data_IF_613378112094
#
_entry.id   IF_613378112094
#
_cell.length_a   1.000
_cell.length_b   1.000
_cell.length_c   1.000
_cell.angle_alpha   90.00
_cell.angle_beta   90.00
_cell.angle_gamma   90.00
#
_symmetry.space_group_name_H-M   'P 1'
#
loop_
_entity.id
_entity.type
_entity.pdbx_description
1 polymer ?
#
# COMPACT_ATOMS: atom_id res chain seq x y z
N UNK A 1 16.45 -8.35 -18.24
CA UNK A 1 16.91 -8.98 -16.79
C UNK A 1 16.61 -8.26 -15.85
N UNK A 2 17.04 -6.90 -15.82
CA UNK A 2 17.46 -6.04 -14.50
C UNK A 2 15.85 -5.85 -13.97
N UNK A 3 14.54 -5.21 -15.07
CA UNK A 3 13.37 -5.68 -14.25
C UNK A 3 12.66 -6.72 -13.88
N UNK A 4 13.07 -7.85 -14.35
CA UNK A 4 13.03 -9.07 -13.86
C UNK A 4 13.27 -9.34 -12.13
N UNK A 5 14.76 -9.37 -12.01
CA UNK A 5 15.61 -9.02 -10.81
C UNK A 5 14.73 -8.40 -10.07
N UNK A 6 14.63 -7.06 -10.36
CA UNK A 6 13.57 -5.80 -9.28
C UNK A 6 12.79 -6.34 -9.18
N UNK A 7 11.44 -7.30 -9.94
CA UNK A 7 10.57 -7.32 -9.09
C UNK A 7 10.58 -8.25 -8.16
N UNK A 8 11.37 -9.30 -8.70
CA UNK A 8 11.72 -10.62 -7.42
C UNK A 8 12.35 -9.85 -6.36
N UNK A 9 13.03 -9.05 -5.76
CA UNK A 9 13.63 -8.73 -5.13
C UNK A 9 12.68 -7.79 -4.14
N UNK A 10 11.85 -6.94 -4.72
CA UNK A 10 10.92 -6.13 -4.71
C UNK A 10 9.81 -7.08 -4.22
N UNK A 11 9.76 -8.29 -4.69
CA UNK A 11 8.28 -9.04 -4.01
C UNK A 11 9.15 -9.52 -2.89
N UNK A 12 10.18 -10.48 -2.44
CA UNK A 12 10.44 -10.76 -1.58
C UNK A 12 10.52 -9.58 -0.16
N UNK A 13 10.93 -8.21 0.07
CA UNK A 13 10.90 -7.58 0.07
C UNK A 13 9.32 -6.90 0.73
N UNK A 14 8.25 -7.32 0.14
CA UNK A 14 7.14 -6.76 -0.09
C UNK A 14 6.39 -8.38 1.05
N UNK A 15 6.85 -9.38 1.08
CA UNK A 15 6.40 -10.38 1.85
C UNK A 15 7.08 -10.29 3.42
N UNK A 16 7.63 -9.18 4.01
CA UNK A 16 8.24 -8.59 5.28
C UNK A 16 6.72 -7.28 5.22
N UNK A 17 5.74 -8.33 6.56
CA UNK A 17 4.49 -8.10 6.85
C UNK A 17 4.62 -7.32 7.74
N UNK A 18 4.92 -6.15 7.92
CA UNK A 18 5.31 -5.31 9.55
C UNK A 18 3.52 -5.23 10.20
N UNK A 19 2.60 -5.17 9.82
CA UNK A 19 1.40 -5.45 10.79
C UNK A 19 1.22 -7.39 11.72
N UNK A 20 1.54 -8.05 11.00
CA UNK A 20 1.73 -9.24 11.17
C UNK A 20 2.97 -9.53 12.45
N UNK A 21 3.99 -8.88 11.90
CA UNK A 21 5.28 -8.80 12.83
C UNK A 21 4.96 -8.67 13.99
N UNK A 22 4.81 -7.12 13.66
CA UNK A 22 4.19 -6.16 15.33
C UNK A 22 3.46 -7.26 15.59
N UNK A 23 2.40 -7.34 15.41
CA UNK A 23 1.35 -8.06 16.42
C UNK A 23 1.69 -9.01 16.98
N UNK A 24 2.51 -10.23 16.31
CA UNK A 24 2.75 -11.30 17.00
C UNK A 24 4.10 -11.04 17.74
N UNK A 25 5.44 -10.18 17.61
CA UNK A 25 5.65 -9.38 18.78
C UNK A 25 5.08 -8.80 20.39
N UNK A 26 4.04 -8.58 20.07
CA UNK A 26 3.61 -7.07 20.83
C UNK A 26 2.31 -7.78 21.87
N UNK A 27 1.42 -8.98 20.96
CA UNK A 27 0.55 -9.23 21.34
C UNK A 27 0.04 -10.50 21.13
N UNK A 28 1.33 -11.63 20.68
CA UNK A 28 1.48 -12.90 20.51
C UNK A 28 -0.29 -13.39 19.89
N UNK A 29 -0.68 -12.82 18.37
CA UNK A 29 -1.72 -12.80 17.46
C UNK A 29 -1.40 -12.70 16.66
N UNK A 30 -2.31 -13.45 15.46
CA UNK A 30 -2.21 -13.46 13.87
C UNK A 30 -3.48 -12.03 13.90
N UNK A 31 -2.85 -11.08 12.96
CA UNK A 31 -3.42 -9.98 13.13
C UNK A 31 -5.14 -10.31 11.90
N UNK A 32 -4.78 -11.23 11.37
CA UNK A 32 -5.47 -11.10 10.41
C UNK A 32 -6.73 -12.53 10.94
N UNK A 33 -6.46 -12.73 11.87
CA UNK A 33 -7.73 -13.35 12.49
C UNK A 33 -8.76 -11.94 13.53
N UNK A 34 -8.35 -10.89 13.05
CA UNK A 34 -8.59 -10.00 13.94
C UNK A 34 -9.02 -8.60 13.24
N UNK A 35 -10.27 -7.87 13.82
CA UNK A 35 -10.53 -6.51 13.15
C UNK A 35 -11.13 -6.95 12.18
N UNK A 36 -10.36 -6.25 10.50
CA UNK A 36 -10.74 -6.54 8.66
C UNK A 36 -9.97 -7.68 8.51
N UNK A 37 -9.54 -8.32 9.17
CA UNK A 37 -8.97 -9.94 8.60
C UNK A 37 -7.74 -9.34 7.84
N UNK A 38 -7.38 -8.00 7.69
CA UNK A 38 -6.35 -7.08 6.25
C UNK A 38 -4.87 -7.51 7.27
N UNK A 39 -3.46 -7.46 6.82
CA UNK A 39 -2.18 -7.47 7.40
C UNK A 39 -1.78 -5.96 7.05
N UNK A 40 -2.27 -4.83 7.49
CA UNK A 40 -2.40 -3.66 7.19
C UNK A 40 -2.30 -2.54 8.43
N UNK A 41 -1.93 -1.40 7.84
CA UNK A 41 -2.33 -0.21 8.81
C UNK A 41 -3.54 -0.34 9.33
N UNK A 42 -4.17 0.39 8.62
CA UNK A 42 -5.43 0.51 9.50
C UNK A 42 -6.33 -0.34 10.02
N UNK A 43 -5.90 -2.05 9.95
CA UNK A 43 -6.08 -2.93 11.04
C UNK A 43 -5.20 -2.92 11.92
N UNK A 44 -4.22 -2.51 11.80
CA UNK A 44 -3.23 -2.07 13.16
C UNK A 44 -3.90 -1.16 14.08
N UNK A 45 -3.66 0.07 13.52
CA UNK A 45 -4.48 0.82 14.03
C UNK A 45 -5.54 0.26 15.08
N UNK A 46 -6.41 -0.29 14.29
CA UNK A 46 -7.89 -0.71 14.92
C UNK A 46 -7.76 -1.78 15.65
N UNK A 47 -6.57 -2.92 15.86
CA UNK A 47 -6.29 -3.97 17.19
C UNK A 47 -5.66 -3.55 17.81
N UNK A 48 -4.29 -3.22 17.77
CA UNK A 48 -2.92 -2.71 18.51
C UNK A 48 -2.93 -1.69 19.03
N UNK A 49 -4.20 -0.49 18.23
CA UNK A 49 -3.69 1.04 18.72
C UNK A 49 -3.16 1.73 17.55
N UNK A 50 -2.94 3.15 17.97
CA UNK A 50 -2.72 4.03 17.51
C UNK A 50 -0.72 3.87 16.88
N UNK A 51 -0.41 3.96 17.85
CA UNK A 51 1.40 3.93 17.81
C UNK A 51 1.70 2.52 17.36
N UNK A 52 1.27 1.71 16.94
CA UNK A 52 1.39 0.51 16.48
C UNK A 52 0.87 0.26 15.16
N UNK A 53 0.05 1.00 14.96
CA UNK A 53 -0.75 1.09 13.46
C UNK A 53 0.24 1.69 12.83
N UNK A 54 1.07 3.04 13.67
CA UNK A 54 2.21 4.22 12.67
C UNK A 54 2.56 3.45 12.53
N UNK A 55 3.64 2.45 13.68
CA UNK A 55 4.75 1.87 13.06
C UNK A 55 4.60 0.46 12.17
N UNK A 56 3.66 0.22 11.95
CA UNK A 56 2.78 -0.51 10.57
C UNK A 56 3.03 0.34 9.09
N UNK A 57 2.56 1.20 9.00
CA UNK A 57 2.30 2.31 8.47
C UNK A 57 4.01 2.69 7.46
N UNK A 58 4.97 2.95 8.96
CA UNK A 58 6.57 3.60 8.08
C UNK A 58 6.71 2.51 8.03
N UNK A 59 7.22 1.16 8.43
CA UNK A 59 7.46 -0.23 7.89
C UNK A 59 7.32 -0.54 6.90
N UNK A 60 6.08 0.04 6.07
CA UNK A 60 5.10 -0.70 5.21
C UNK A 60 5.89 0.36 4.23
N UNK A 61 5.93 1.79 4.31
CA UNK A 61 6.61 2.41 3.56
C UNK A 61 8.03 2.46 3.27
N UNK A 62 8.82 2.10 4.30
CA UNK A 62 9.73 2.22 4.60
C UNK A 62 10.52 1.04 3.37
N UNK A 63 9.90 -0.14 3.25
CA UNK A 63 10.11 -1.41 2.53
C UNK A 63 10.16 -1.40 1.33
N UNK A 64 9.20 -0.33 0.86
CA UNK A 64 9.05 -0.20 -0.76
C UNK A 64 10.16 1.16 -1.03
N UNK A 65 10.40 1.98 0.03
CA UNK A 65 11.06 3.10 -0.35
C UNK A 65 12.45 2.19 -0.67
N UNK A 66 12.70 1.55 -0.08
CA UNK A 66 14.12 0.64 -0.01
C UNK A 66 14.61 -0.01 -1.02
N UNK A 67 13.04 -0.58 -1.53
CA UNK A 67 13.51 -1.66 -2.63
C UNK A 67 13.65 -0.94 -3.97
N UNK A 68 12.91 0.60 -4.34
CA UNK A 68 13.08 1.40 -5.08
C UNK A 68 14.48 1.92 -5.39
N UNK A 69 14.61 2.33 -4.13
CA UNK A 69 16.07 3.07 -4.33
C UNK A 69 16.90 1.51 -4.34
N UNK A 70 17.24 0.70 -3.96
CA UNK A 70 17.92 -0.29 -4.18
C UNK A 70 18.48 -0.80 -5.66
N UNK A 71 17.22 -0.78 -6.57
CA UNK A 71 16.92 -0.88 -7.60
C UNK A 71 17.15 -0.08 -8.50
N UNK A 72 16.82 1.27 -8.28
CA UNK A 72 17.14 2.49 -9.19
C UNK A 72 18.75 2.72 -9.08
N UNK A 73 19.60 2.61 -8.07
CA UNK A 73 21.10 2.15 -8.18
C UNK A 73 21.52 1.51 -8.37
N UNK A 74 21.17 0.29 -8.53
CA UNK A 74 21.87 -0.99 -8.60
C UNK A 74 22.28 -1.14 -10.19
N UNK A 75 20.63 -1.13 -10.78
CA UNK A 75 20.57 -0.59 -12.36
C UNK A 75 20.86 0.26 -12.98
N UNK A 76 20.88 1.72 -12.67
CA UNK A 76 21.22 2.66 -12.84
C UNK A 76 19.61 3.66 -13.28
N UNK A 77 18.31 2.93 -13.52
CA UNK A 77 17.45 2.64 -14.18
C UNK A 77 16.40 3.62 -13.20
N UNK A 78 15.45 4.26 -13.58
CA UNK A 78 14.31 4.78 -12.65
C UNK A 78 13.33 3.80 -12.72
N UNK A 79 13.33 3.24 -14.28
CA UNK A 79 12.34 1.74 -14.52
C UNK A 79 12.48 1.16 -13.73
N UNK A 80 13.72 0.42 -13.48
CA UNK A 80 13.87 -0.90 -12.58
C UNK A 80 13.35 -0.64 -11.06
N UNK A 81 13.45 1.22 -11.13
CA UNK A 81 13.17 0.80 -9.59
C UNK A 81 11.52 1.45 -8.84
N UNK A 82 10.73 1.28 -10.27
CA UNK A 82 9.26 1.27 -10.45
C UNK A 82 8.66 -0.68 -10.40
N UNK A 83 9.92 -1.16 -11.53
CA UNK A 83 9.17 -2.57 -11.18
C UNK A 83 9.44 -3.02 -9.64
N UNK A 84 10.75 -2.50 -9.07
CA UNK A 84 11.06 -3.18 -7.49
C UNK A 84 10.04 -2.43 -6.71
N UNK A 85 9.31 -1.35 -6.85
CA UNK A 85 7.77 -1.03 -5.45
C UNK A 85 6.76 -2.23 -6.33
N UNK A 86 6.81 -2.47 -7.14
CA UNK A 86 5.66 -3.24 -7.80
C UNK A 86 5.58 -4.34 -7.56
N UNK A 87 6.96 -4.58 -7.42
CA UNK A 87 7.33 -6.48 -7.13
C UNK A 87 7.22 -5.99 -5.39
N UNK A 88 7.43 -4.82 -4.56
CA UNK A 88 6.59 -4.95 -3.05
C UNK A 88 5.27 -4.78 -2.80
N UNK A 89 4.40 -3.89 -3.59
CA UNK A 89 3.13 -3.89 -3.66
C UNK A 89 2.81 -5.19 -3.19
N UNK A 90 3.15 -6.59 -4.81
CA UNK A 90 2.63 -7.70 -4.88
C UNK A 90 2.90 -8.40 -3.94
N UNK A 91 4.49 -9.00 -3.20
CA UNK A 91 4.62 -9.21 -1.76
C UNK A 91 3.54 -9.00 -0.92
N UNK A 92 3.07 -7.45 -0.86
CA UNK A 92 2.57 -7.27 0.51
C UNK A 92 1.05 -7.73 0.29
N UNK A 93 0.44 -7.76 -0.64
CA UNK A 93 -0.77 -8.29 -1.13
C UNK A 93 -0.89 -9.70 -1.28
N UNK A 94 0.21 -10.33 -1.21
CA UNK A 94 0.08 -11.81 -1.70
C UNK A 94 1.65 -12.31 -1.25
N UNK A 95 1.72 -12.35 0.15
CA UNK A 95 2.92 -13.00 0.61
C UNK A 95 2.85 -14.67 0.78
N UNK A 96 4.23 -14.79 0.40
CA UNK A 96 3.76 -16.73 0.41
C UNK A 96 3.96 -17.36 1.71
N UNK A 97 4.78 -16.30 2.67
CA UNK A 97 5.10 -16.30 3.91
C UNK A 97 3.82 -16.76 4.75
N UNK A 98 2.87 -15.88 4.71
CA UNK A 98 1.10 -15.88 4.61
C UNK A 98 0.30 -16.37 4.40
N UNK A 99 0.65 -17.92 3.05
CA UNK A 99 0.07 -18.56 2.26
C UNK A 99 -1.04 -17.42 1.35
N UNK A 100 -0.27 -16.58 0.95
CA UNK A 100 -1.12 -15.33 -0.14
C UNK A 100 -1.83 -14.77 0.45
N UNK A 101 -1.83 -14.48 1.87
CA UNK A 101 -3.08 -13.87 2.56
C UNK A 101 -2.56 -12.32 2.83
N UNK A 102 -2.64 -11.18 2.62
CA UNK A 102 -1.61 -9.99 2.91
C UNK A 102 -2.61 -9.15 3.23
N UNK A 103 -1.86 -7.74 3.07
CA UNK A 103 -2.85 -6.21 2.93
C UNK A 103 -3.47 -6.42 1.50
N UNK A 104 -3.44 -4.78 1.37
CA UNK A 104 -3.77 -3.73 0.05
C UNK A 104 -2.84 -3.31 -0.37
N UNK A 105 -1.73 -3.16 0.15
CA UNK A 105 -0.27 -1.97 -0.26
C UNK A 105 -0.43 -0.82 -0.58
N UNK A 106 -1.33 -0.35 0.13
CA UNK A 106 -1.61 1.33 0.16
C UNK A 106 -0.55 2.21 0.53
N UNK A 107 0.26 1.45 2.22
CA UNK A 107 1.36 2.42 2.34
C UNK A 107 2.39 2.01 1.15
N UNK A 108 3.01 0.82 1.02
CA UNK A 108 3.98 0.45 0.12
C UNK A 108 3.98 0.99 -0.76
N UNK A 109 2.40 1.59 -1.49
CA UNK A 109 2.31 2.27 -2.72
C UNK A 109 2.56 3.45 -2.67
N UNK A 110 2.47 4.05 -1.43
CA UNK A 110 2.73 5.42 -1.16
C UNK A 110 4.28 5.26 -1.13
N UNK A 111 4.89 4.56 -0.50
CA UNK A 111 6.57 4.75 -0.47
C UNK A 111 7.00 4.35 -1.70
N UNK A 112 6.31 3.40 -2.41
CA UNK A 112 6.92 3.41 -3.85
C UNK A 112 6.75 5.03 -4.53
N UNK A 113 5.68 5.38 -4.49
CA UNK A 113 5.51 6.64 -5.52
C UNK A 113 6.35 7.85 -5.03
N UNK A 114 6.36 7.85 -3.52
CA UNK A 114 7.82 8.77 -2.95
C UNK A 114 8.91 8.85 -3.67
N UNK A 115 9.37 7.19 -3.36
CA UNK A 115 10.50 7.02 -3.98
C UNK A 115 10.76 6.84 -5.03
N UNK A 116 9.81 6.90 -6.35
CA UNK A 116 10.02 6.90 -7.74
C UNK A 116 9.99 8.62 -8.58
N UNK A 117 8.75 9.12 -7.87
CA UNK A 117 8.61 11.04 -8.23
C UNK A 117 7.88 11.21 -7.06
N UNK A 118 8.48 11.80 -5.90
CA UNK A 118 7.81 12.29 -4.41
C UNK A 118 7.00 13.20 -4.97
N UNK A 119 6.96 13.98 -6.40
CA UNK A 119 6.23 14.92 -6.74
C UNK A 119 4.10 14.40 -6.60
N UNK A 120 4.62 12.97 -7.24
CA UNK A 120 3.15 12.13 -7.27
C UNK A 120 2.68 11.47 -5.92
N UNK A 121 4.07 10.88 -5.65
CA UNK A 121 3.49 10.32 -3.83
C UNK A 121 3.41 11.65 -2.98
N UNK A 122 3.40 12.81 -2.89
CA UNK A 122 3.30 13.96 -2.05
C UNK A 122 1.63 14.26 -2.62
N UNK A 123 1.04 14.51 -3.59
CA UNK A 123 0.02 15.03 -4.08
C UNK A 123 -0.97 13.78 -3.91
N UNK A 124 -0.75 12.56 -4.46
CA UNK A 124 -1.51 11.50 -3.85
C UNK A 124 -1.89 11.46 -2.48
N UNK A 125 -0.33 11.72 -1.44
CA UNK A 125 -0.68 11.97 -0.09
C UNK A 125 -1.35 12.69 0.13
N UNK A 126 -1.27 13.83 0.15
CA UNK A 126 -2.02 14.86 0.20
C UNK A 126 -3.98 15.00 -0.36
N UNK A 127 -4.56 14.22 -1.07
CA UNK A 127 -5.44 14.23 -1.26
C UNK A 127 -5.87 12.88 -0.68
N UNK A 128 -5.38 11.60 -0.52
CA UNK A 128 -5.76 11.05 0.52
C UNK A 128 -6.19 11.28 1.82
N UNK A 129 -5.27 11.85 2.25
CA UNK A 129 -5.24 12.87 3.89
C UNK A 129 -6.50 13.54 3.80
N UNK A 130 -6.24 14.56 2.92
CA UNK A 130 -7.51 15.17 2.95
C UNK A 130 -9.05 14.66 2.61
N UNK A 131 -8.93 13.98 2.02
CA UNK A 131 -10.05 12.76 1.96
C UNK A 131 -10.56 12.03 3.29
N UNK A 132 -10.01 11.50 3.95
CA UNK A 132 -10.14 11.07 4.84
C UNK A 132 -10.17 11.86 6.24
N UNK A 133 -9.45 12.89 6.19
CA UNK A 133 -9.72 13.95 7.43
C UNK A 133 -11.27 14.37 7.13
N UNK A 134 -11.72 14.64 5.98
CA UNK A 134 -13.16 15.49 5.85
C UNK A 134 -13.92 14.10 5.89
N UNK A 135 -14.12 12.97 5.52
CA UNK A 135 -15.25 11.69 5.33
C UNK A 135 -14.95 10.72 6.62
N UNK A 136 -13.91 10.70 7.00
CA UNK A 136 -13.27 10.16 8.05
C UNK A 136 -13.03 8.36 7.60
N UNK A 137 -13.31 8.41 5.97
CA UNK A 137 -12.79 7.24 5.23
C UNK A 137 -11.62 6.85 4.95
N UNK A 138 -10.65 5.77 5.84
CA UNK A 138 -9.38 5.45 4.76
C UNK A 138 -9.38 4.54 3.36
N UNK A 139 -10.37 4.12 3.42
CA UNK A 139 -10.88 3.15 2.00
C UNK A 139 -10.85 4.10 1.15
N UNK A 140 -11.47 5.03 1.33
CA UNK A 140 -11.67 6.36 -0.08
C UNK A 140 -10.49 7.13 0.06
N UNK A 141 -9.84 7.81 0.84
CA UNK A 141 -8.31 8.24 0.77
C UNK A 141 -7.35 7.06 0.04
N UNK A 142 -7.62 5.78 0.24
CA UNK A 142 -6.77 4.96 -0.01
C UNK A 142 -7.17 4.33 -2.08
N UNK A 143 -8.62 4.61 -2.47
CA UNK A 143 -8.96 4.52 -4.21
C UNK A 143 -8.43 5.74 -4.57
N UNK A 144 -8.26 7.25 -4.08
CA UNK A 144 -7.95 8.28 -4.59
C UNK A 144 -6.90 8.33 -4.83
N UNK A 145 -5.44 7.94 -3.74
CA UNK A 145 -4.75 7.69 -3.61
C UNK A 145 -4.11 7.35 -4.81
N UNK A 146 -4.48 5.44 -5.30
CA UNK A 146 -3.82 4.97 -5.90
C UNK A 146 -4.47 5.30 -7.66
N UNK A 147 -5.89 5.87 -7.56
CA UNK A 147 -5.77 6.75 -9.22
C UNK A 147 -5.41 7.84 -9.37
N UNK A 148 -4.90 8.90 -8.26
CA UNK A 148 -3.83 9.64 -8.58
C UNK A 148 -2.82 8.98 -9.43
N UNK A 149 -2.24 8.05 -9.25
CA UNK A 149 -1.25 7.19 -9.34
C UNK A 149 -0.92 7.01 -10.82
N UNK A 150 -1.46 6.74 -11.88
CA UNK A 150 -1.14 6.97 -13.41
C UNK A 150 -1.42 8.32 -13.85
N UNK A 151 -2.63 8.93 -13.25
CA UNK A 151 -2.53 10.12 -13.93
C UNK A 151 -1.49 10.89 -13.97
N UNK A 152 -0.73 11.05 -12.61
CA UNK A 152 0.39 11.69 -12.57
C UNK A 152 1.98 11.05 -13.37
N UNK A 153 1.94 9.90 -13.53
CA UNK A 153 2.58 8.95 -14.86
C UNK A 153 1.90 9.79 -16.30
N UNK A 154 0.71 9.72 -16.24
CA UNK A 154 0.90 10.12 -17.54
C UNK A 154 1.40 12.19 -18.12
N UNK A 155 1.23 12.58 -16.67
CA UNK A 155 1.54 14.22 -16.62
C UNK A 155 2.67 14.33 -17.11
N UNK A 156 3.44 13.73 -15.74
CA UNK A 156 4.79 14.16 -15.89
C UNK A 156 5.71 13.21 -16.76
N UNK A 157 5.86 11.92 -17.45
CA UNK A 157 6.21 11.43 -18.11
C UNK A 157 5.66 10.89 -19.35
N UNK A 158 5.40 12.33 -20.32
CA UNK A 158 5.06 12.10 -21.31
C UNK A 158 5.86 10.87 -22.57
N UNK A 159 5.06 9.42 -22.80
CA UNK A 159 5.92 8.64 -23.67
C UNK A 159 6.43 7.52 -22.51
N UNK A 160 6.59 7.88 -20.96
CA UNK A 160 6.28 6.88 -20.10
C UNK A 160 5.50 5.74 -20.43
N UNK A 161 5.51 4.55 -21.44
CA UNK A 161 4.35 3.97 -21.41
C UNK A 161 4.33 2.57 -20.74
N UNK A 162 5.49 2.29 -19.90
CA UNK A 162 6.12 0.92 -19.54
C UNK A 162 5.60 1.77 -17.93
N UNK A 163 5.99 3.00 -17.55
CA UNK A 163 5.54 3.43 -16.16
C UNK A 163 4.18 3.38 -16.20
N UNK A 164 3.64 4.18 -16.78
CA UNK A 164 1.89 4.20 -17.36
C UNK A 164 1.45 2.54 -17.21
N UNK A 165 1.50 1.97 -17.80
CA UNK A 165 0.75 0.46 -17.70
C UNK A 165 1.21 -0.02 -16.49
N UNK A 166 2.38 -0.09 -15.95
CA UNK A 166 2.44 -0.39 -14.57
C UNK A 166 1.92 -0.28 -13.84
N UNK A 167 1.67 1.49 -13.30
CA UNK A 167 0.90 2.22 -12.38
C UNK A 167 -0.90 1.91 -12.59
N UNK A 168 -1.24 2.12 -13.93
CA UNK A 168 -2.32 1.39 -14.17
C UNK A 168 -3.03 0.10 -14.11
N UNK A 169 -2.07 -0.89 -13.85
CA UNK A 169 -2.36 -2.41 -13.42
C UNK A 169 -2.56 -1.99 -12.22
N UNK A 170 -1.59 -1.40 -11.39
CA UNK A 170 -1.19 -1.19 -9.74
C UNK A 170 -2.46 -0.93 -8.98
N UNK A 171 -2.59 0.16 -10.03
CA UNK A 171 -3.86 0.86 -9.06
C UNK A 171 -5.58 -0.14 -9.59
N UNK A 172 -5.63 -0.79 -11.03
CA UNK A 172 -6.99 -1.82 -11.06
C UNK A 172 -6.69 -2.73 -10.04
N UNK A 173 -5.64 -3.40 -9.65
CA UNK A 173 -5.28 -4.34 -8.37
C UNK A 173 -6.00 -3.76 -7.14
N UNK A 174 -5.55 -2.70 -6.57
CA UNK A 174 -5.69 -1.65 -5.71
C UNK A 174 -7.04 -1.68 -5.33
N UNK A 175 -8.08 -1.33 -6.53
CA UNK A 175 -8.85 -0.83 -6.20
C UNK A 175 -9.90 -2.40 -6.32
N UNK A 176 -9.32 -3.17 -6.96
CA UNK A 176 -10.23 -4.65 -6.78
C UNK A 176 -9.80 -5.21 -5.36
N UNK A 177 -8.81 -4.90 -4.77
CA UNK A 177 -8.43 -5.63 -3.03
C UNK A 177 -9.35 -4.63 -2.15
N UNK A 178 -10.12 -3.64 -2.58
CA UNK A 178 -11.22 -2.72 -1.94
C UNK A 178 -12.46 -2.97 -2.48
N UNK A 179 -12.88 -3.57 -3.35
CA UNK A 179 -13.92 -4.41 -3.57
C UNK A 179 -14.96 -3.98 -2.51
N UNK A 180 -15.03 -5.15 -1.20
CA UNK A 180 -15.84 -4.78 -0.15
C UNK A 180 -15.79 -3.68 0.29
N UNK A 181 -15.09 -3.06 0.25
CA UNK A 181 -14.63 -1.49 1.02
C UNK A 181 -16.09 -0.59 -0.09
N UNK A 182 -15.81 -0.62 -1.04
CA UNK A 182 -16.66 -0.05 -2.15
C UNK A 182 -18.15 -0.47 -1.99
N UNK A 183 -18.15 -1.47 -1.84
CA UNK A 183 -19.60 -2.06 -1.62
C UNK A 183 -20.42 -0.89 0.02
N UNK A 184 -19.43 -1.27 1.11
CA UNK A 184 -19.88 -0.63 2.14
C UNK A 184 -19.74 0.85 1.82
N UNK A 185 -19.14 1.84 1.44
CA UNK A 185 -18.95 2.82 0.81
C UNK A 185 -20.58 3.16 0.26
N UNK A 186 -20.84 2.72 -0.65
CA UNK A 186 -22.28 3.18 -1.28
C UNK A 186 -23.34 2.87 -0.54
N UNK A 187 -23.33 1.41 0.24
CA UNK A 187 -24.54 1.28 1.01
C UNK A 187 -23.99 2.34 2.33
N UNK A 188 -23.58 3.21 2.93
CA UNK A 188 -23.20 4.40 3.81
C UNK A 188 -22.65 3.45 4.74
N UNK A 189 -21.79 1.87 4.83
CA UNK A 189 -21.76 0.90 5.88
C UNK A 189 -19.90 1.38 6.41
N UNK A 190 -19.31 1.99 5.41
CA UNK A 190 -17.73 1.88 5.97
C UNK A 190 -17.72 2.13 7.16
N UNK A 191 -16.20 1.34 7.82
CA UNK A 191 -16.15 1.69 8.94
C UNK A 191 -15.06 2.91 8.96
N UNK A 192 -15.82 4.29 10.06
CA UNK A 192 -15.20 5.21 9.71
C UNK A 192 -14.10 5.30 10.79
N UNK A 193 -12.62 6.15 10.73
CA UNK A 193 -11.48 6.23 11.45
C UNK A 193 -12.20 7.03 12.73
N UNK A 194 -11.73 6.46 13.95
CA UNK A 194 -11.57 6.33 14.99
C UNK A 194 -13.11 6.23 15.70
N UNK A 195 -13.59 5.49 15.06
CA UNK A 195 -15.13 5.37 15.59
C UNK A 195 -15.71 3.93 15.96
N UNK A 196 -15.78 3.30 17.15
CA UNK A 196 -15.71 2.12 17.52
C UNK A 196 -17.16 1.45 16.94
N UNK A 197 -17.00 0.38 16.65
CA UNK A 197 -18.55 0.00 16.46
C UNK A 197 -19.11 -0.74 18.02
N UNK A 198 -19.89 0.14 18.48
CA UNK A 198 -20.68 -1.08 19.51
C UNK A 198 -21.26 -1.73 18.92
N UNK A 199 -20.88 -3.07 19.63
CA UNK A 199 -21.42 -4.43 19.72
C UNK A 199 -22.59 -4.77 19.91
N UNK A 200 -22.89 -4.62 18.57
CA UNK A 200 -24.79 -5.07 18.97
C UNK A 200 -24.86 -6.31 19.06
#
# INVERSE_FOLDING_TARGET
>A
MSYLISIIMGYFLGCFQTAYIVAKRTKHIDIRDHGSGNSGTTNAIRVLGWKLGMLTFVGDILKAVLAVIIARTLFESQLAGLYAGAGVIIGHNWPFVLKFKGGKGIASTLGMLLAFDWRIGLVAWAVASLAIYLTRYVSLGSILLVTIMPIGVFILYPGGTQELIITSILAIVAIYRHKANIGRLIRGEENKLGVKKQAT
#
